data_IF_270851320440
#
_entry.id   IF_270851320440
#
_cell.length_a   1.000
_cell.length_b   1.000
_cell.length_c   1.000
_cell.angle_alpha   90.00
_cell.angle_beta   90.00
_cell.angle_gamma   90.00
#
_symmetry.space_group_name_H-M   'P 1'
#
loop_
_entity.id
_entity.type
_entity.pdbx_description
1 polymer ?
#
# COMPACT_ATOMS: atom_id res chain seq x y z
N UNK A 1 16.26 24.44 -10.29
CA UNK A 1 15.22 24.65 -9.65
C UNK A 1 14.42 23.34 -9.11
N UNK A 2 14.46 23.01 -7.94
CA UNK A 2 13.68 21.31 -7.82
C UNK A 2 12.18 21.46 -7.69
N UNK A 3 11.72 21.00 -8.33
CA UNK A 3 10.15 20.66 -8.83
C UNK A 3 9.02 20.49 -7.73
N UNK A 4 8.06 20.10 -7.86
CA UNK A 4 6.87 19.24 -6.90
C UNK A 4 6.91 18.27 -6.28
N UNK A 5 6.64 17.32 -5.55
CA UNK A 5 6.04 16.22 -5.34
C UNK A 5 4.96 16.14 -4.58
N UNK A 6 4.30 14.80 -4.45
CA UNK A 6 2.70 14.45 -3.67
C UNK A 6 3.46 12.96 -2.86
N UNK A 7 2.62 12.81 -2.01
CA UNK A 7 2.65 11.63 -1.32
C UNK A 7 1.40 11.06 -0.99
N UNK A 8 1.16 9.49 -1.44
CA UNK A 8 -0.32 8.96 -1.00
C UNK A 8 0.21 7.66 -0.27
N UNK A 9 -0.70 7.25 0.54
CA UNK A 9 -0.85 5.86 1.10
C UNK A 9 -2.08 4.67 0.41
N UNK A 10 -1.13 3.57 0.43
CA UNK A 10 -2.17 2.51 -0.13
C UNK A 10 -2.36 1.71 0.94
N UNK A 11 -3.73 1.91 1.47
CA UNK A 11 -3.77 0.78 2.38
C UNK A 11 -4.62 -0.39 2.31
N UNK A 12 -4.91 -1.23 2.91
CA UNK A 12 -5.96 -2.60 3.13
C UNK A 12 -7.79 -1.74 3.86
N UNK A 13 -7.53 -0.66 3.96
CA UNK A 13 -8.74 0.57 4.10
C UNK A 13 -10.02 0.33 2.99
N UNK A 14 -11.21 -0.25 3.02
CA UNK A 14 -12.00 -0.23 2.78
C UNK A 14 -13.11 0.74 2.41
N UNK A 15 -13.21 1.96 1.17
CA UNK A 15 -13.96 3.13 1.20
C UNK A 15 -15.19 2.74 1.31
N UNK A 16 -15.64 1.40 0.82
CA UNK A 16 -17.06 1.08 0.98
C UNK A 16 -17.85 0.33 2.00
N UNK A 17 -16.86 0.15 2.75
CA UNK A 17 -16.84 -0.68 3.86
C UNK A 17 -16.68 0.10 5.09
N UNK A 18 -16.35 1.41 4.96
CA UNK A 18 -16.22 2.87 6.09
C UNK A 18 -15.25 3.07 6.33
N UNK A 19 -14.35 2.61 5.40
CA UNK A 19 -12.65 2.33 5.48
C UNK A 19 -11.99 1.48 6.63
N UNK A 20 -13.11 0.13 6.64
CA UNK A 20 -12.40 -1.21 7.69
C UNK A 20 -11.45 -1.77 6.89
N UNK A 21 -10.42 -2.05 7.77
CA UNK A 21 -9.03 -2.04 7.23
C UNK A 21 -9.42 -4.03 6.97
N UNK A 22 -9.13 -4.60 5.38
CA UNK A 22 -9.18 -5.98 5.33
C UNK A 22 -8.31 -6.74 5.50
N UNK A 23 -8.02 -8.08 5.46
CA UNK A 23 -7.30 -8.96 6.17
C UNK A 23 -7.08 -10.02 5.21
N UNK A 24 -6.14 -10.98 5.20
CA UNK A 24 -5.61 -11.78 4.70
C UNK A 24 -4.50 -11.87 3.79
N UNK A 25 -4.40 -12.86 2.68
CA UNK A 25 -3.07 -12.99 2.22
C UNK A 25 -3.19 -12.50 1.10
N UNK A 26 -1.75 -11.40 0.41
CA UNK A 26 -2.04 -10.75 -0.53
C UNK A 26 -1.96 -11.58 -1.72
N UNK A 27 -2.12 -12.04 -2.79
CA UNK A 27 -2.19 -13.27 -4.04
C UNK A 27 -1.61 -12.84 -4.70
N UNK A 28 -1.24 -11.28 -5.30
CA UNK A 28 -0.86 -11.04 -6.41
C UNK A 28 -0.07 -9.50 -5.69
N UNK A 29 1.27 -8.85 -5.71
CA UNK A 29 1.26 -7.30 -5.80
C UNK A 29 2.32 -6.71 -7.05
N UNK A 30 2.43 -5.87 -7.04
CA UNK A 30 3.22 -5.62 -8.87
C UNK A 30 3.83 -4.28 -8.25
N UNK A 31 5.01 -3.68 -8.14
CA UNK A 31 5.20 -2.99 -7.68
C UNK A 31 5.51 -1.53 -9.33
N UNK A 32 4.91 -0.05 -8.97
CA UNK A 32 4.90 0.60 -9.83
C UNK A 32 6.77 1.09 -9.86
N UNK A 33 7.38 1.39 -11.22
CA UNK A 33 9.07 1.71 -11.26
C UNK A 33 9.13 2.82 -12.35
N UNK A 34 9.75 3.73 -12.36
CA UNK A 34 10.18 4.41 -13.49
C UNK A 34 10.56 6.22 -12.33
N UNK A 35 11.21 6.99 -13.31
CA UNK A 35 11.71 8.06 -13.23
C UNK A 35 10.40 9.08 -12.57
N UNK A 36 10.66 9.86 -11.21
CA UNK A 36 9.73 10.27 -10.74
C UNK A 36 9.16 9.38 -10.20
N UNK A 37 9.22 8.22 -9.82
CA UNK A 37 8.64 7.12 -8.73
C UNK A 37 9.82 6.42 -7.47
N UNK A 38 8.82 7.00 -6.28
CA UNK A 38 9.52 6.40 -5.60
C UNK A 38 8.69 4.98 -4.83
N UNK A 39 9.02 4.65 -3.96
CA UNK A 39 8.18 3.52 -3.28
C UNK A 39 8.94 3.29 -1.92
N UNK A 40 8.02 3.42 -1.16
CA UNK A 40 8.57 2.75 0.57
C UNK A 40 7.75 1.74 0.77
N UNK A 41 8.26 0.34 0.69
CA UNK A 41 7.42 -1.01 0.80
C UNK A 41 7.45 -1.21 2.05
N UNK A 42 6.52 -1.25 2.92
CA UNK A 42 6.13 -2.11 3.71
C UNK A 42 5.72 -3.47 4.03
N UNK A 43 4.79 -3.89 4.27
CA UNK A 43 4.02 -5.07 3.87
C UNK A 43 3.43 -5.82 2.73
N UNK A 44 3.87 -4.78 1.55
CA UNK A 44 3.27 -5.29 0.19
C UNK A 44 3.71 -5.89 -0.47
N UNK A 45 4.29 -7.20 -0.68
CA UNK A 45 4.46 -8.36 -1.42
C UNK A 45 3.92 -9.45 -1.84
N UNK A 46 3.98 -10.21 -2.62
CA UNK A 46 3.66 -11.55 -3.03
C UNK A 46 3.49 -12.67 -2.09
N UNK A 47 2.60 -12.88 -1.53
CA UNK A 47 2.49 -14.23 0.00
C UNK A 47 2.32 -13.42 1.16
N UNK A 48 2.11 -11.85 1.31
CA UNK A 48 2.32 -10.90 2.94
C UNK A 48 0.82 -11.76 3.30
N UNK A 49 0.70 -11.91 4.85
CA UNK A 49 -0.29 -11.87 5.59
C UNK A 49 -0.39 -10.74 6.02
N UNK A 50 -1.79 -9.69 5.81
CA UNK A 50 -1.95 -9.06 7.00
C UNK A 50 -3.10 -9.10 7.77
N UNK A 51 -2.42 -8.30 9.37
CA UNK A 51 -3.17 -8.88 10.59
C UNK A 51 -3.53 -7.98 10.93
N UNK A 52 -4.49 -8.04 11.83
CA UNK A 52 -5.37 -6.93 12.32
C UNK A 52 -5.06 -5.72 13.64
N UNK A 53 -3.59 -6.48 13.99
CA UNK A 53 -3.00 -5.54 15.37
C UNK A 53 -2.16 -4.97 14.90
N UNK A 54 -2.21 -4.37 13.88
CA UNK A 54 -0.80 -3.38 13.18
C UNK A 54 -2.16 -2.35 12.26
N UNK A 55 -1.35 -1.37 11.51
CA UNK A 55 -1.56 -0.73 10.81
C UNK A 55 -1.68 -1.04 9.74
N UNK A 56 -2.88 -0.79 8.63
CA UNK A 56 -2.48 -1.26 7.39
C UNK A 56 -2.00 -0.91 6.42
#
# INVERSE_FOLDING_TARGET
RNGYAVQCRITTEDPENKFMPDYGRILTYRSAAGFGVRLDGGMGDAGSVITPFYDS
#
